data_IF_321263756250
#
_entry.id   IF_321263756250
#
_cell.length_a   1.000
_cell.length_b   1.000
_cell.length_c   1.000
_cell.angle_alpha   90.00
_cell.angle_beta   90.00
_cell.angle_gamma   90.00
#
_symmetry.space_group_name_H-M   'P 1'
#
loop_
_entity.id
_entity.type
_entity.pdbx_description
1 polymer ?
#
# COMPACT_ATOMS: atom_id res chain seq x y z
N UNK A 1 60.93 13.97 18.34
CA UNK A 1 60.28 14.44 17.35
C UNK A 1 59.09 14.81 18.46
N UNK A 2 58.04 15.90 18.19
CA UNK A 2 56.78 16.47 18.61
C UNK A 2 56.20 15.58 18.03
N UNK A 3 55.14 14.29 18.46
CA UNK A 3 53.74 14.30 17.97
C UNK A 3 52.75 15.18 17.79
N UNK A 4 52.03 15.04 16.51
CA UNK A 4 51.02 15.99 16.89
C UNK A 4 49.91 15.38 17.31
N UNK A 5 49.91 15.23 18.67
CA UNK A 5 48.40 15.20 19.51
C UNK A 5 47.17 15.22 19.38
N UNK A 6 46.53 14.56 18.54
CA UNK A 6 45.06 14.97 18.10
C UNK A 6 44.04 15.25 19.32
N UNK A 7 43.57 16.71 19.15
CA UNK A 7 43.03 17.70 20.09
C UNK A 7 41.53 16.59 20.58
N UNK A 8 41.06 16.68 21.69
CA UNK A 8 39.87 15.97 21.63
C UNK A 8 38.53 16.39 21.50
N UNK A 9 38.76 17.55 20.84
CA UNK A 9 37.24 18.62 20.59
C UNK A 9 37.39 17.81 19.12
N UNK A 10 38.59 17.82 17.92
CA UNK A 10 38.51 16.63 16.63
C UNK A 10 38.79 15.42 17.18
N UNK A 11 38.57 14.66 18.05
CA UNK A 11 38.37 13.22 18.22
C UNK A 11 36.74 13.38 18.34
N UNK A 12 36.30 13.97 19.01
CA UNK A 12 34.87 13.93 19.40
C UNK A 12 33.67 14.27 18.07
N UNK A 13 34.52 15.64 17.51
CA UNK A 13 33.57 16.03 16.02
C UNK A 13 33.57 14.47 15.02
N UNK A 14 34.59 13.56 15.05
CA UNK A 14 34.90 12.82 13.74
C UNK A 14 34.44 11.22 14.78
N UNK A 15 33.99 11.32 16.03
CA UNK A 15 33.68 10.01 16.54
C UNK A 15 32.91 9.08 16.07
N UNK A 16 31.35 9.56 15.85
CA UNK A 16 30.68 9.34 14.89
C UNK A 16 31.17 8.31 13.53
N UNK A 17 31.82 9.42 12.05
CA UNK A 17 31.88 9.29 11.66
C UNK A 17 33.21 7.51 11.36
N UNK A 18 33.88 7.73 12.56
CA UNK A 18 34.73 6.57 13.03
C UNK A 18 34.33 5.15 13.24
N UNK A 19 33.24 5.08 14.04
CA UNK A 19 32.53 4.32 14.14
C UNK A 19 31.90 3.51 12.89
N UNK A 20 31.05 4.33 12.38
CA UNK A 20 29.90 4.01 11.15
C UNK A 20 31.10 3.53 10.69
N UNK A 21 32.27 3.91 10.37
CA UNK A 21 33.57 3.46 9.43
C UNK A 21 33.49 4.41 8.08
N UNK A 22 33.03 5.47 7.69
CA UNK A 22 33.32 6.18 6.91
C UNK A 22 34.42 7.25 6.48
N UNK A 23 35.32 7.34 7.52
CA UNK A 23 36.91 7.92 8.01
C UNK A 23 37.56 6.94 6.84
N UNK A 24 38.76 7.80 6.20
CA UNK A 24 39.82 6.95 5.95
C UNK A 24 40.63 6.35 6.77
N UNK A 25 41.71 5.58 6.30
CA UNK A 25 42.74 4.60 7.34
C UNK A 25 43.53 5.69 7.97
N UNK A 26 44.07 6.89 7.49
CA UNK A 26 44.58 7.42 8.25
C UNK A 26 43.90 8.87 9.34
N UNK A 27 42.78 8.76 9.24
CA UNK A 27 42.35 9.84 10.31
C UNK A 27 41.45 8.47 10.94
N UNK A 28 41.37 7.21 11.05
CA UNK A 28 40.81 6.40 11.68
C UNK A 28 41.77 5.71 12.34
N UNK A 29 43.05 5.92 11.85
CA UNK A 29 44.07 5.44 12.90
C UNK A 29 44.71 6.37 14.16
N UNK A 30 44.60 8.24 13.33
CA UNK A 30 44.72 9.13 14.46
C UNK A 30 43.69 8.90 15.72
N UNK A 31 42.07 8.96 15.71
CA UNK A 31 41.43 8.75 16.22
C UNK A 31 41.75 7.80 17.25
N UNK A 32 42.02 6.45 16.59
CA UNK A 32 42.55 5.09 17.08
C UNK A 32 43.58 5.14 18.28
N UNK A 33 44.99 6.21 17.73
CA UNK A 33 45.09 6.08 18.83
C UNK A 33 45.12 7.18 19.80
N UNK A 34 44.35 8.21 19.61
CA UNK A 34 43.70 9.05 20.70
C UNK A 34 43.10 8.44 21.77
N UNK A 35 42.24 7.23 21.32
CA UNK A 35 41.07 6.56 22.09
C UNK A 35 41.86 5.99 23.34
N UNK A 36 43.11 5.06 22.58
CA UNK A 36 44.25 4.55 23.57
C UNK A 36 44.78 5.86 24.52
N UNK A 37 44.92 6.51 24.40
CA UNK A 37 45.60 7.92 25.28
C UNK A 37 44.60 8.67 25.88
N UNK A 38 43.57 9.21 25.49
CA UNK A 38 42.61 9.84 26.39
C UNK A 38 41.39 9.12 26.78
N UNK A 39 41.50 9.21 28.08
CA UNK A 39 40.53 8.45 28.99
C UNK A 39 38.94 9.04 28.80
N UNK A 40 39.22 10.28 28.30
CA UNK A 40 37.57 11.24 28.07
C UNK A 40 36.99 10.78 26.84
N UNK A 41 37.99 10.69 25.74
CA UNK A 41 37.54 10.42 24.41
C UNK A 41 36.68 8.60 24.65
N UNK A 42 37.53 8.01 24.92
CA UNK A 42 37.23 6.46 25.15
C UNK A 42 35.99 6.06 25.64
N UNK A 43 35.62 7.34 27.14
CA UNK A 43 34.79 7.37 27.68
C UNK A 43 33.42 7.50 26.42
N UNK A 44 33.04 8.54 26.17
CA UNK A 44 32.13 8.93 25.22
C UNK A 44 32.69 7.58 24.05
N UNK A 45 33.28 7.79 23.48
CA UNK A 45 33.26 6.21 22.19
C UNK A 45 32.57 4.82 22.92
N UNK A 46 32.59 4.79 24.15
CA UNK A 46 32.17 3.54 24.63
C UNK A 46 30.65 3.64 25.05
N UNK A 47 29.86 4.78 25.50
CA UNK A 47 28.68 5.37 25.40
C UNK A 47 27.98 5.46 23.94
N UNK A 48 28.75 5.28 22.95
CA UNK A 48 27.99 5.66 21.91
C UNK A 48 28.18 4.10 21.23
N UNK A 49 29.07 3.58 21.31
CA UNK A 49 29.03 1.87 21.24
C UNK A 49 27.85 1.55 21.67
N UNK A 50 27.52 1.55 23.00
CA UNK A 50 26.60 1.11 24.01
C UNK A 50 25.11 1.56 23.28
N UNK A 51 24.85 2.30 22.51
CA UNK A 51 23.55 3.25 21.87
C UNK A 51 23.56 2.52 20.71
N UNK A 52 24.31 2.39 20.05
CA UNK A 52 24.42 1.63 18.84
C UNK A 52 24.20 -0.18 18.79
N UNK A 53 24.91 -0.79 19.96
CA UNK A 53 24.15 -2.06 20.49
C UNK A 53 23.04 -2.12 21.14
N UNK A 54 22.64 -1.26 21.52
CA UNK A 54 21.17 -0.66 21.65
C UNK A 54 20.23 -0.69 20.41
N UNK A 55 20.58 0.11 19.69
CA UNK A 55 19.44 0.15 18.33
C UNK A 55 19.54 -1.49 17.52
N UNK A 56 21.11 -1.80 17.68
CA UNK A 56 21.20 -3.28 17.11
C UNK A 56 20.32 -4.39 17.63
N UNK A 57 20.19 -4.46 19.05
CA UNK A 57 18.87 -5.35 19.82
C UNK A 57 17.91 -5.04 19.30
N UNK A 58 17.14 -3.57 18.57
CA UNK A 58 15.75 -3.58 18.32
C UNK A 58 16.16 -3.34 16.75
N UNK A 59 16.80 -3.79 15.92
CA UNK A 59 16.88 -4.74 14.48
C UNK A 59 15.95 -5.84 14.72
N UNK A 60 14.60 -5.52 14.94
CA UNK A 60 13.95 -6.81 14.76
C UNK A 60 13.84 -7.64 13.05
N UNK A 61 14.09 -8.42 12.91
CA UNK A 61 14.00 -9.03 11.51
C UNK A 61 13.32 -8.55 10.50
N UNK A 62 12.95 -7.44 9.97
CA UNK A 62 11.28 -6.58 9.44
C UNK A 62 11.52 -8.17 8.18
N UNK A 63 10.70 -8.71 8.18
CA UNK A 63 10.34 -9.41 6.76
C UNK A 63 9.47 -9.02 5.82
N UNK A 64 9.95 -8.50 5.05
CA UNK A 64 9.64 -7.84 4.27
C UNK A 64 8.94 -7.90 3.04
N UNK A 65 7.80 -8.16 2.70
CA UNK A 65 6.70 -8.64 2.14
C UNK A 65 6.78 -8.98 0.91
N UNK A 66 7.58 -9.87 0.47
CA UNK A 66 7.78 -9.81 -1.52
C UNK A 66 7.36 -9.68 -2.08
N UNK A 67 5.72 -9.34 -2.18
CA UNK A 67 5.10 -8.27 -3.11
C UNK A 67 5.39 -6.87 -2.88
N UNK A 68 6.40 -6.53 -1.70
CA UNK A 68 6.55 -4.98 -1.26
C UNK A 68 7.48 -4.70 -2.38
N UNK A 69 8.49 -5.68 -2.15
CA UNK A 69 9.74 -6.08 -3.06
C UNK A 69 9.61 -6.04 -4.76
N UNK A 70 8.54 -7.28 -4.66
CA UNK A 70 7.99 -7.09 -6.29
C UNK A 70 7.74 -5.70 -6.94
N UNK A 71 6.64 -4.90 -6.25
CA UNK A 71 6.50 -3.42 -6.41
C UNK A 71 7.62 -2.14 -6.33
N UNK A 72 9.13 -2.50 -5.93
CA UNK A 72 9.50 -1.46 -5.89
C UNK A 72 10.76 -2.32 -7.35
N UNK A 73 10.85 -3.53 -7.44
CA UNK A 73 11.43 -3.76 -8.63
C UNK A 73 10.56 -3.65 -9.80
N UNK A 74 9.12 -3.61 -10.06
CA UNK A 74 8.30 -2.92 -11.52
C UNK A 74 8.80 -1.51 -11.21
N UNK A 75 9.10 -0.82 -10.27
CA UNK A 75 9.27 0.54 -10.27
C UNK A 75 10.50 0.88 -10.41
N UNK A 76 11.60 0.10 -10.41
CA UNK A 76 12.95 0.53 -10.55
C UNK A 76 13.50 -0.25 -11.86
N UNK A 77 13.25 -1.05 -12.18
CA UNK A 77 13.92 -1.80 -13.45
C UNK A 77 13.00 -0.97 -14.49
N UNK A 78 13.77 -0.59 -15.54
CA UNK A 78 13.34 0.57 -16.56
C UNK A 78 12.67 -1.09 -17.36
N UNK A 79 11.26 -0.69 -17.39
CA UNK A 79 10.69 -1.53 -18.43
C UNK A 79 11.07 -1.62 -19.97
N UNK A 80 11.99 -3.09 -20.09
CA UNK A 80 12.74 -3.41 -21.46
C UNK A 80 11.54 -3.94 -21.75
N UNK A 81 10.77 -3.08 -22.55
CA UNK A 81 9.79 -3.55 -23.70
C UNK A 81 9.90 -4.44 -24.82
N UNK A 82 9.67 -4.85 -25.19
CA UNK A 82 10.06 -6.06 -26.41
C UNK A 82 9.60 -4.98 -27.77
N UNK A 83 10.53 -4.29 -28.18
CA UNK A 83 9.95 -3.50 -29.49
C UNK A 83 9.70 -4.05 -30.74
N UNK A 84 8.91 -5.16 -30.38
CA UNK A 84 7.64 -5.83 -31.51
C UNK A 84 7.29 -4.60 -32.67
N UNK A 85 7.97 -4.80 -33.89
CA UNK A 85 7.70 -4.09 -34.85
C UNK A 85 5.94 -3.78 -35.16
N UNK A 86 5.64 -4.90 -34.52
CA UNK A 86 4.21 -5.35 -34.97
C UNK A 86 2.88 -3.95 -34.18
N UNK A 87 3.50 -3.80 -32.91
CA UNK A 87 2.25 -2.89 -32.09
C UNK A 87 2.52 -1.60 -32.92
N UNK A 88 3.46 -0.85 -33.51
CA UNK A 88 3.41 0.32 -33.87
C UNK A 88 2.55 0.76 -34.99
N UNK A 89 2.53 -0.78 -35.95
CA UNK A 89 1.23 -0.59 -37.03
C UNK A 89 -0.70 -0.54 -36.24
N UNK A 90 -0.39 -1.20 -35.22
CA UNK A 90 -1.24 -1.29 -34.74
C UNK A 90 -2.36 0.14 -34.33
N UNK A 91 -1.21 0.85 -33.83
CA UNK A 91 -1.76 2.34 -33.24
C UNK A 91 -2.34 2.95 -34.64
N UNK A 92 -1.88 2.98 -36.10
CA UNK A 92 -2.47 3.49 -37.48
C UNK A 92 -3.92 3.39 -37.71
N UNK A 93 -4.52 2.04 -37.16
CA UNK A 93 -5.70 2.25 -37.58
C UNK A 93 -6.85 1.91 -36.49
N UNK A 94 -6.42 2.55 -35.39
CA UNK A 94 -7.35 3.02 -34.51
C UNK A 94 -7.98 4.25 -34.54
N UNK A 95 -8.81 4.92 -35.84
CA UNK A 95 -9.36 5.88 -36.13
C UNK A 95 -10.63 6.20 -35.03
N UNK A 96 -10.70 7.18 -34.26
CA UNK A 96 -11.87 7.27 -32.87
C UNK A 96 -13.68 7.29 -33.80
N UNK A 97 -14.49 6.44 -33.52
CA UNK A 97 -15.42 6.44 -33.95
C UNK A 97 -16.53 7.70 -33.82
N UNK A 98 -16.23 8.84 -34.65
CA UNK A 98 -17.56 9.55 -35.00
C UNK A 98 -18.72 8.68 -35.64
N UNK A 99 -19.42 9.51 -34.49
CA UNK A 99 -20.94 9.29 -35.27
C UNK A 99 -21.13 9.73 -36.80
N UNK A 100 -22.00 8.55 -37.01
CA UNK A 100 -22.77 8.62 -38.62
C UNK A 100 -21.78 8.82 -40.21
N UNK A 101 -21.65 7.93 -40.41
CA UNK A 101 -21.21 8.21 -42.34
C UNK A 101 -20.23 6.83 -42.63
N UNK A 102 -20.34 5.91 -41.82
CA UNK A 102 -18.79 4.52 -42.65
C UNK A 102 -20.08 4.28 -43.52
N UNK A 103 -21.24 3.84 -43.54
CA UNK A 103 -22.19 2.94 -44.65
C UNK A 103 -22.32 3.97 -45.52
N UNK A 104 -22.31 5.37 -45.61
CA UNK A 104 -22.06 6.06 -47.04
C UNK A 104 -20.83 6.39 -47.29
N UNK A 105 -19.47 6.49 -46.88
CA UNK A 105 -18.24 6.23 -47.42
C UNK A 105 -18.01 4.90 -48.14
N UNK A 106 -18.75 3.45 -47.22
CA UNK A 106 -19.11 2.46 -48.12
C UNK A 106 -19.29 2.73 -49.60
N UNK A 107 -20.85 2.90 -49.92
CA UNK A 107 -21.35 3.06 -50.66
C UNK A 107 -20.72 3.92 -51.62
N UNK A 108 -19.97 4.61 -51.57
CA UNK A 108 -19.51 5.81 -52.54
C UNK A 108 -17.91 4.69 -53.12
N UNK A 109 -17.26 4.27 -52.42
CA UNK A 109 -16.50 3.16 -52.89
C UNK A 109 -16.79 1.96 -53.82
N UNK A 110 -18.50 1.40 -53.47
CA UNK A 110 -18.18 0.44 -54.20
C UNK A 110 -18.96 1.36 -55.80
N UNK A 111 -19.67 2.48 -55.13
CA UNK A 111 -20.11 3.34 -56.78
C UNK A 111 -18.73 3.36 -57.29
N UNK A 112 -17.64 4.12 -56.98
CA UNK A 112 -16.34 4.19 -57.49
C UNK A 112 -16.01 3.00 -58.56
N UNK A 113 -16.07 1.78 -57.22
CA UNK A 113 -15.18 0.23 -58.05
C UNK A 113 -16.42 -0.11 -59.03
N UNK A 114 -17.71 -0.32 -59.03
CA UNK A 114 -18.40 -0.39 -60.09
C UNK A 114 -17.78 0.19 -61.43
N UNK A 115 -18.30 1.63 -61.43
CA UNK A 115 -17.85 2.68 -62.69
C UNK A 115 -16.42 2.46 -63.07
N UNK A 116 -15.32 2.15 -62.22
CA UNK A 116 -14.18 1.37 -62.71
C UNK A 116 -14.00 0.06 -63.35
N UNK A 117 -14.75 -0.79 -62.27
CA UNK A 117 -15.00 -1.74 -63.36
C UNK A 117 -15.50 -1.96 -64.96
N UNK A 118 -16.81 -1.27 -65.02
CA UNK A 118 -16.99 -0.91 -65.95
C UNK A 118 -16.47 -0.32 -67.52
N UNK A 119 -15.87 0.94 -66.67
CA UNK A 119 -14.90 1.06 -68.18
C UNK A 119 -13.63 0.90 -67.85
N UNK A 120 -13.10 0.05 -67.43
CA UNK A 120 -12.05 -0.98 -67.30
C UNK A 120 -12.82 -2.14 -68.48
N UNK A 121 -14.12 -1.95 -68.03
CA UNK A 121 -14.41 -3.62 -69.16
C UNK A 121 -14.92 -2.63 -70.36
N UNK A 122 -15.41 -1.45 -70.46
CA UNK A 122 -15.57 -0.66 -72.24
C UNK A 122 -14.08 -0.54 -72.73
N UNK A 123 -13.01 -0.82 -72.01
CA UNK A 123 -11.95 -0.06 -72.63
C UNK A 123 -10.66 -1.69 -72.63
N UNK A 124 -11.41 -2.70 -72.78
CA UNK A 124 -10.87 -3.89 -73.25
C UNK A 124 -10.82 -3.67 -74.94
N UNK A 125 -9.74 -3.96 -75.75
CA UNK A 125 -9.55 -3.64 -77.21
C UNK A 125 -9.65 -4.45 -77.60
N UNK A 126 -9.94 -4.41 -79.18
CA UNK A 126 -9.84 -5.78 -79.79
C UNK A 126 -8.40 -6.44 -80.19
N UNK A 127 -7.68 -7.78 -79.93
CA UNK A 127 -6.71 -8.00 -80.55
C UNK A 127 -6.63 -9.99 -80.40
N UNK A 128 -6.48 -10.30 -81.76
CA UNK A 128 -6.76 -11.70 -82.22
C UNK A 128 -5.71 -12.41 -81.88
N UNK A 129 -6.38 -13.60 -81.58
CA UNK A 129 -5.81 -15.16 -81.34
C UNK A 129 -4.41 -15.77 -82.16
N UNK A 130 -4.10 -16.46 -81.17
CA UNK A 130 -3.36 -17.81 -81.52
C UNK A 130 -3.86 -18.55 -80.50
N UNK A 131 -4.62 -19.64 -80.69
CA UNK A 131 -4.50 -21.37 -81.42
C UNK A 131 -3.08 -21.67 -80.46
N UNK A 132 -3.38 -22.93 -79.33
CA UNK A 132 -3.96 -24.38 -79.71
C UNK A 132 -4.07 -24.41 -78.13
N UNK A 133 -4.53 -26.11 -78.50
CA UNK A 133 -5.30 -27.16 -78.54
C UNK A 133 -6.48 -28.04 -78.02
N UNK A 134 -6.91 -29.23 -78.76
CA UNK A 134 -8.07 -29.64 -77.86
C UNK A 134 -7.96 -30.25 -76.85
N UNK A 135 -9.06 -30.83 -75.96
CA UNK A 135 -10.05 -31.81 -75.69
C UNK A 135 -11.11 -32.18 -74.77
N UNK A 136 -12.32 -32.84 -75.06
CA UNK A 136 -13.02 -33.61 -74.47
C UNK A 136 -14.01 -32.67 -73.56
N UNK A 137 -15.20 -33.41 -73.29
CA UNK A 137 -16.59 -32.84 -72.84
C UNK A 137 -17.44 -34.23 -72.27
N UNK A 138 -18.32 -34.75 -71.78
CA UNK A 138 -19.14 -33.55 -70.74
C UNK A 138 -19.16 -34.34 -69.84
N UNK A 139 -19.82 -34.68 -68.66
CA UNK A 139 -21.14 -34.06 -67.74
C UNK A 139 -21.15 -33.86 -66.16
N UNK A 140 -22.14 -33.97 -65.52
CA UNK A 140 -23.42 -34.22 -64.89
C UNK A 140 -24.23 -33.13 -64.64
N UNK A 141 -25.32 -33.00 -63.83
CA UNK A 141 -25.98 -32.12 -63.36
C UNK A 141 -26.57 -32.96 -62.08
N UNK A 142 -27.87 -31.98 -61.40
CA UNK A 142 -27.91 -30.94 -60.49
C UNK A 142 -28.48 -31.62 -59.34
N UNK A 143 -29.01 -30.71 -58.15
CA UNK A 143 -30.01 -30.40 -57.28
C UNK A 143 -29.87 -31.72 -56.08
N UNK A 144 -30.15 -31.35 -54.59
CA UNK A 144 -31.29 -30.02 -54.25
C UNK A 144 -31.20 -30.15 -52.70
N UNK A 145 -31.77 -29.32 -52.07
CA UNK A 145 -31.47 -29.03 -50.24
C UNK A 145 -32.24 -29.94 -49.36
N UNK A 146 -31.56 -30.31 -48.25
CA UNK A 146 -33.10 -31.25 -47.49
C UNK A 146 -32.38 -31.01 -45.76
N UNK A 147 -33.46 -29.87 -45.44
CA UNK A 147 -33.79 -29.31 -43.89
C UNK A 147 -35.26 -29.83 -43.64
N UNK A 148 -35.37 -30.04 -42.37
CA UNK A 148 -35.47 -29.45 -40.96
C UNK A 148 -35.17 -31.03 -39.91
N UNK A 149 -34.91 -30.16 -38.65
CA UNK A 149 -35.77 -30.73 -37.76
C UNK A 149 -35.52 -31.95 -37.02
N UNK A 150 -35.46 -32.16 -35.28
CA UNK A 150 -36.76 -31.95 -34.64
C UNK A 150 -36.05 -31.59 -33.02
N UNK A 151 -37.26 -31.22 -32.05
CA UNK A 151 -37.03 -31.68 -30.38
C UNK A 151 -36.04 -31.23 -29.90
N UNK A 152 -36.03 -31.14 -28.08
CA UNK A 152 -36.85 -30.62 -27.68
C UNK A 152 -37.11 -31.06 -26.25
N UNK A 153 -37.50 -30.48 -25.24
CA UNK A 153 -37.52 -30.70 -23.80
C UNK A 153 -36.69 -31.04 -22.72
N UNK A 154 -36.44 -30.88 -21.70
CA UNK A 154 -36.90 -30.20 -20.71
C UNK A 154 -36.60 -30.18 -18.88
N UNK A 155 -36.57 -29.08 -18.50
CA UNK A 155 -36.88 -28.66 -16.62
C UNK A 155 -37.12 -30.27 -15.98
N UNK A 156 -36.20 -30.35 -14.56
CA UNK A 156 -36.53 -29.90 -13.83
C UNK A 156 -35.39 -30.21 -12.51
N UNK A 157 -35.80 -28.92 -11.72
CA UNK A 157 -35.11 -28.83 -10.29
C UNK A 157 -35.19 -29.78 -9.41
N UNK A 158 -34.68 -30.14 -8.36
CA UNK A 158 -35.29 -30.42 -6.81
C UNK A 158 -34.37 -29.97 -5.85
N UNK A 159 -34.90 -29.70 -4.32
CA UNK A 159 -34.82 -29.03 -3.48
C UNK A 159 -35.13 -29.98 -2.10
N UNK A 160 -33.59 -30.07 -1.01
CA UNK A 160 -33.89 -30.86 0.36
C UNK A 160 -32.63 -30.76 0.65
N UNK A 161 -32.27 -30.84 2.37
CA UNK A 161 -33.71 -30.05 3.43
C UNK A 161 -32.43 -30.58 4.40
N UNK A 162 -32.55 -29.66 5.74
CA UNK A 162 -31.30 -29.35 6.75
C UNK A 162 -31.69 -30.32 8.12
N UNK A 163 -31.00 -31.20 8.40
CA UNK A 163 -30.31 -31.68 9.74
C UNK A 163 -29.28 -31.21 10.57
N UNK A 164 -29.42 -31.11 11.75
CA UNK A 164 -28.29 -30.33 12.42
C UNK A 164 -27.83 -31.21 13.53
N UNK A 165 -26.86 -31.35 13.90
CA UNK A 165 -26.20 -32.45 15.43
C UNK A 165 -24.86 -30.98 16.13
N UNK A 166 -25.17 -31.24 17.53
CA UNK A 166 -24.04 -30.62 18.22
C UNK A 166 -23.67 -31.25 19.68
N UNK A 167 -23.09 -31.70 20.00
CA UNK A 167 -22.20 -32.03 21.47
C UNK A 167 -20.92 -31.01 22.67
N UNK A 168 -21.70 -30.20 23.39
CA UNK A 168 -20.98 -30.52 24.54
C UNK A 168 -19.56 -30.15 25.04
N UNK A 169 -19.24 -28.93 25.88
CA UNK A 169 -17.97 -28.66 26.39
C UNK A 169 -17.27 -29.98 27.32
N UNK A 170 -16.29 -29.83 27.16
CA UNK A 170 -15.03 -30.38 28.26
C UNK A 170 -14.43 -29.09 29.23
N UNK A 171 -14.52 -29.25 31.10
CA UNK A 171 -13.58 -28.75 31.87
C UNK A 171 -12.61 -29.24 31.91
N UNK A 172 -11.39 -27.98 32.08
CA UNK A 172 -10.18 -28.72 32.62
C UNK A 172 -9.73 -28.37 34.21
N UNK A 173 -9.37 -28.79 35.15
CA UNK A 173 -8.26 -28.63 36.91
C UNK A 173 -7.30 -26.91 36.97
N UNK A 174 -7.83 -26.53 37.26
CA UNK A 174 -6.91 -25.77 37.83
C UNK A 174 -5.65 -26.09 38.95
N UNK A 175 -4.40 -25.96 38.49
CA UNK A 175 -3.92 -26.30 39.73
C UNK A 175 -2.95 -25.27 40.44
N UNK A 176 -2.94 -25.75 41.51
CA UNK A 176 -2.70 -24.18 42.71
C UNK A 176 -0.77 -24.33 43.11
N UNK A 177 0.11 -23.50 42.74
CA UNK A 177 1.14 -23.79 42.68
C UNK A 177 1.59 -22.58 43.58
N UNK A 178 1.93 -23.26 44.83
CA UNK A 178 2.52 -22.04 46.02
C UNK A 178 3.95 -21.52 45.87
N UNK A 179 4.01 -19.91 45.48
CA UNK A 179 5.81 -19.55 45.89
C UNK A 179 6.00 -18.90 47.13
N UNK A 180 7.19 -19.74 47.30
CA UNK A 180 8.54 -18.75 48.43
C UNK A 180 9.04 -18.13 48.18
N UNK A 181 9.05 -16.44 48.24
CA UNK A 181 9.50 -15.40 47.94
C UNK A 181 11.49 -15.91 48.24
N UNK A 182 11.79 -15.15 46.58
CA UNK A 182 13.33 -14.84 46.93
C UNK A 182 13.71 -13.40 46.88
N UNK A 183 14.40 -13.12 47.37
CA UNK A 183 14.43 -11.57 47.37
C UNK A 183 15.51 -11.48 46.00
N UNK A 184 15.24 -10.94 45.36
CA UNK A 184 16.07 -9.83 44.03
C UNK A 184 15.86 -8.73 43.58
N UNK A 185 15.95 -7.64 44.88
CA UNK A 185 15.78 -6.30 44.77
C UNK A 185 16.75 -5.44 44.40
N UNK A 186 18.46 -6.35 43.48
CA UNK A 186 19.22 -5.30 43.14
C UNK A 186 19.42 -5.25 41.06
N UNK A 187 18.10 -6.61 40.73
CA UNK A 187 18.14 -6.50 39.66
C UNK A 187 16.89 -5.99 38.44
N UNK A 188 16.32 -5.03 39.35
CA UNK A 188 14.86 -4.12 38.45
C UNK A 188 15.35 -2.61 38.27
N UNK A 189 16.32 -2.25 38.09
CA UNK A 189 16.72 -0.68 37.84
C UNK A 189 16.67 -0.16 36.18
N UNK A 190 17.05 -1.18 35.51
CA UNK A 190 17.13 -1.33 34.40
C UNK A 190 15.76 -1.03 33.33
N UNK A 191 14.48 -1.81 33.85
CA UNK A 191 13.61 -2.26 33.57
C UNK A 191 12.27 -1.22 33.30
N UNK A 192 12.57 -0.25 34.22
CA UNK A 192 12.02 0.79 34.35
C UNK A 192 12.36 1.94 33.62
N UNK A 193 13.24 1.96 33.10
CA UNK A 193 13.93 3.43 31.83
C UNK A 193 13.14 2.85 30.68
N UNK A 194 12.89 2.07 30.34
CA UNK A 194 12.42 1.56 29.04
C UNK A 194 11.07 1.79 29.03
N UNK A 195 10.35 0.92 30.10
CA UNK A 195 8.91 1.19 30.13
C UNK A 195 8.01 2.54 30.02
N UNK A 196 8.99 4.00 31.03
CA UNK A 196 8.66 4.96 30.77
C UNK A 196 8.26 5.66 29.54
N UNK A 197 9.73 5.61 28.39
CA UNK A 197 9.64 5.88 27.24
C UNK A 197 8.16 5.92 26.16
N UNK A 198 8.41 4.41 26.57
CA UNK A 198 6.63 3.73 25.65
C UNK A 198 5.63 4.38 25.90
N UNK A 199 5.51 4.57 27.90
CA UNK A 199 4.18 5.08 28.31
C UNK A 199 4.46 6.57 27.23
N UNK A 200 5.47 7.59 27.59
CA UNK A 200 5.74 8.68 26.75
C UNK A 200 5.19 8.84 25.62
N UNK A 201 5.67 7.89 24.27
CA UNK A 201 5.27 8.11 22.93
C UNK A 201 3.66 7.31 22.98
N UNK A 202 3.32 6.81 23.70
CA UNK A 202 1.97 6.57 23.77
C UNK A 202 1.06 7.66 24.09
N UNK A 203 1.24 8.25 25.46
CA UNK A 203 0.07 9.61 26.17
C UNK A 203 0.57 10.72 25.46
N UNK A 204 2.02 10.60 24.01
CA UNK A 204 2.05 11.75 23.31
C UNK A 204 1.09 11.92 21.65
N UNK A 205 1.09 10.16 21.40
CA UNK A 205 -0.05 9.80 20.74
C UNK A 205 -1.48 10.03 20.76
N UNK A 206 -1.69 9.73 22.11
CA UNK A 206 -2.96 10.17 22.13
C UNK A 206 -3.62 11.69 22.79
N UNK A 207 -2.85 12.46 23.18
CA UNK A 207 -2.33 14.32 23.16
C UNK A 207 -2.68 14.38 21.89
N UNK A 208 -2.22 14.13 20.79
CA UNK A 208 -2.10 14.52 19.42
C UNK A 208 -3.44 14.22 19.06
N UNK A 209 -3.93 12.83 18.79
CA UNK A 209 -5.55 12.29 18.94
C UNK A 209 -6.62 13.01 19.40
N UNK A 210 -5.94 12.98 20.90
CA UNK A 210 -7.18 14.05 21.75
C UNK A 210 -7.37 15.42 20.69
N UNK A 211 -6.19 16.52 20.50
CA UNK A 211 -6.46 17.76 19.57
C UNK A 211 -6.91 17.34 18.26
N UNK A 212 -6.29 16.74 17.62
CA UNK A 212 -7.33 16.74 16.33
C UNK A 212 -8.64 15.90 16.28
N UNK A 213 -9.88 15.04 18.12
CA UNK A 213 -10.58 14.97 17.50
C UNK A 213 -11.18 16.41 18.73
N UNK A 214 -10.76 17.40 19.43
CA UNK A 214 -11.21 18.18 19.82
C UNK A 214 -11.16 19.38 18.11
N UNK A 215 -10.29 19.83 17.33
CA UNK A 215 -10.26 19.90 16.12
C UNK A 215 -11.95 19.95 14.88
N UNK A 216 -11.92 18.61 14.76
CA UNK A 216 -13.37 18.12 13.97
C UNK A 216 -14.85 18.76 14.93
N UNK A 217 -14.14 18.08 16.17
CA UNK A 217 -15.93 18.47 17.04
C UNK A 217 -15.73 19.70 17.13
N UNK A 218 -14.56 20.74 17.07
CA UNK A 218 -15.16 22.42 17.14
C UNK A 218 -14.80 22.81 15.89
N UNK A 219 -15.38 22.10 14.35
CA UNK A 219 -15.84 22.75 13.23
C UNK A 219 -16.74 23.04 13.42
N UNK A 220 -17.00 24.32 13.26
CA UNK A 220 -18.03 25.14 12.56
C UNK A 220 -18.63 25.19 11.00
N UNK A 221 -19.53 24.12 11.39
CA UNK A 221 -21.06 23.86 10.62
C UNK A 221 -22.13 24.87 10.04
N UNK A 222 -21.65 25.88 9.32
CA UNK A 222 -22.49 26.69 8.86
C UNK A 222 -23.75 26.05 8.21
N UNK A 223 -25.17 26.64 8.17
CA UNK A 223 -26.25 26.32 7.37
C UNK A 223 -25.92 26.07 6.24
N UNK A 224 -25.88 26.80 5.50
CA UNK A 224 -25.53 26.78 4.21
C UNK A 224 -24.56 24.98 4.01
N UNK A 225 -25.26 23.98 3.32
CA UNK A 225 -24.90 22.78 3.23
C UNK A 225 -23.43 22.89 1.94
N UNK A 226 -23.30 23.93 1.06
CA UNK A 226 -22.68 23.81 -0.42
C UNK A 226 -21.62 24.58 0.30
N UNK A 227 -20.90 24.83 1.43
CA UNK A 227 -19.91 25.84 1.72
C UNK A 227 -18.96 24.21 2.14
N UNK A 228 -17.91 24.42 1.27
CA UNK A 228 -16.82 23.14 1.59
C UNK A 228 -15.84 23.25 2.83
N UNK A 229 -15.61 22.26 3.21
CA UNK A 229 -14.92 22.66 4.29
C UNK A 229 -13.18 22.10 4.17
N UNK A 230 -12.27 23.27 4.28
CA UNK A 230 -10.98 22.44 3.99
C UNK A 230 -10.28 21.55 5.62
N UNK A 231 -10.40 19.95 5.00
CA UNK A 231 -9.81 19.39 6.05
C UNK A 231 -8.29 19.06 5.80
N UNK A 232 -7.62 19.44 5.33
CA UNK A 232 -6.28 18.56 4.35
C UNK A 232 -5.32 18.33 6.01
N UNK A 233 -5.78 19.40 6.41
CA UNK A 233 -4.88 18.72 7.53
C UNK A 233 -4.82 18.20 8.54
N UNK A 234 -6.15 17.81 9.00
CA UNK A 234 -6.65 16.71 9.98
C UNK A 234 -6.88 15.76 9.44
N UNK A 235 -7.02 15.15 7.93
CA UNK A 235 -7.00 14.24 6.86
C UNK A 235 -5.37 13.87 6.90
N UNK A 236 -4.31 14.51 6.92
CA UNK A 236 -3.22 14.40 6.98
C UNK A 236 -2.61 13.71 8.15
N UNK A 237 -2.81 14.53 9.22
CA UNK A 237 -2.62 14.14 10.92
C UNK A 237 -3.45 12.58 11.15
N UNK A 238 -4.55 12.45 10.91
CA UNK A 238 -5.14 11.31 11.09
C UNK A 238 -4.47 10.00 10.41
N UNK A 239 -4.20 10.62 9.23
CA UNK A 239 -3.56 9.29 8.34
C UNK A 239 -2.00 9.15 8.98
N UNK A 240 -1.19 9.60 9.60
CA UNK A 240 -0.10 9.90 10.61
C UNK A 240 -0.40 9.14 11.64
N UNK A 241 -1.34 9.39 12.61
CA UNK A 241 -1.54 8.62 13.49
C UNK A 241 -1.77 7.11 13.50
N UNK A 242 -2.65 7.15 12.34
CA UNK A 242 -3.03 5.46 11.87
C UNK A 242 -1.56 4.56 11.90
N UNK A 243 -0.48 4.95 11.33
CA UNK A 243 0.36 3.96 10.91
C UNK A 243 0.63 3.94 12.28
N UNK A 244 1.10 5.28 13.53
CA UNK A 244 1.09 4.79 14.82
C UNK A 244 0.63 4.30 15.35
N UNK A 245 -0.55 4.48 15.71
CA UNK A 245 -1.89 3.63 16.30
C UNK A 245 -1.44 1.82 16.15
N UNK A 246 -0.89 1.51 14.70
CA UNK A 246 -1.12 0.41 14.22
C UNK A 246 0.14 -0.38 15.23
N UNK A 247 1.26 0.49 15.52
CA UNK A 247 2.87 0.21 15.99
C UNK A 247 1.98 0.07 17.64
N UNK A 248 2.08 1.10 18.08
CA UNK A 248 1.42 1.30 19.96
C UNK A 248 0.83 0.31 19.85
N UNK A 249 -0.33 -0.60 19.41
CA UNK A 249 -1.15 -1.41 19.36
C UNK A 249 -0.72 -2.62 19.48
N UNK A 250 -0.02 -2.81 18.84
CA UNK A 250 0.84 -4.43 18.50
C UNK A 250 2.24 -4.29 20.05
N UNK A 251 2.61 -3.20 20.56
CA UNK A 251 3.57 -2.73 21.69
C UNK A 251 2.57 -2.79 22.94
N UNK A 252 1.34 -2.15 23.15
CA UNK A 252 0.44 -2.36 24.17
C UNK A 252 0.39 -4.18 24.44
N UNK A 253 -0.30 -4.48 23.19
CA UNK A 253 -0.34 -6.12 23.45
C UNK A 253 1.06 -6.99 23.60
N UNK A 254 2.03 -6.73 23.01
CA UNK A 254 3.35 -7.75 23.41
C UNK A 254 3.78 -7.40 25.45
N UNK A 255 3.41 -6.19 25.20
CA UNK A 255 3.95 -5.55 26.69
C UNK A 255 2.46 -5.55 27.71
N UNK A 256 1.39 -6.50 27.31
CA UNK A 256 0.05 -6.77 28.10
C UNK A 256 -0.24 -5.56 28.85
N UNK A 257 -0.14 -4.06 28.05
CA UNK A 257 -1.03 -3.22 28.90
C UNK A 257 -2.20 -2.81 27.94
N UNK A 258 -2.84 -3.67 28.70
CA UNK A 258 -4.43 -4.02 28.01
C UNK A 258 -5.18 -2.33 28.00
N UNK A 259 -5.08 -2.00 29.08
CA UNK A 259 -6.29 -0.63 28.90
C UNK A 259 -5.56 0.07 27.54
N UNK A 260 -3.95 0.18 27.72
CA UNK A 260 -4.15 1.21 26.22
C UNK A 260 -4.02 0.53 24.96
N UNK A 261 -4.38 -0.85 25.13
CA UNK A 261 -4.44 -1.68 24.10
C UNK A 261 -6.06 -1.84 23.40
N UNK A 262 -6.72 -1.39 24.67
CA UNK A 262 -8.07 -0.60 24.40
C UNK A 262 -8.37 0.33 24.21
N UNK A 263 -8.08 1.19 24.40
CA UNK A 263 -7.76 2.99 24.09
C UNK A 263 -7.78 2.94 22.62
N UNK A 264 -6.29 2.72 22.19
CA UNK A 264 -6.09 2.77 20.99
C UNK A 264 -6.72 2.24 20.07
N UNK A 265 -7.58 0.97 19.90
CA UNK A 265 -8.16 -0.13 19.39
C UNK A 265 -9.57 0.89 19.59
N UNK A 266 -9.99 1.73 20.46
CA UNK A 266 -11.35 1.94 20.32
C UNK A 266 -10.75 3.82 19.49
N UNK A 267 -10.02 4.28 18.95
CA UNK A 267 -9.33 5.15 18.38
C UNK A 267 -9.30 5.31 17.00
N UNK A 268 -9.16 3.91 16.81
CA UNK A 268 -8.75 3.54 15.27
C UNK A 268 -9.85 3.44 14.28
N UNK A 269 -10.99 3.38 14.45
CA UNK A 269 -12.35 4.01 14.01
C UNK A 269 -12.11 5.51 13.39
N UNK A 270 -12.26 6.25 14.02
CA UNK A 270 -12.54 7.71 14.28
C UNK A 270 -11.31 7.98 13.15
N UNK A 271 -9.81 7.49 13.61
CA UNK A 271 -9.01 7.76 12.76
C UNK A 271 -8.92 7.39 11.24
N UNK A 272 -9.66 6.68 11.11
CA UNK A 272 -10.08 5.77 9.78
C UNK A 272 -11.05 6.82 8.98
N UNK A 273 -12.43 7.19 9.77
CA UNK A 273 -13.34 8.21 9.28
C UNK A 273 -12.61 9.40 8.90
N UNK A 274 -12.14 10.23 9.70
CA UNK A 274 -11.13 11.29 8.98
C UNK A 274 -10.14 11.27 7.74
N UNK A 275 -9.03 9.61 7.89
CA UNK A 275 -8.11 10.21 6.78
C UNK A 275 -9.14 9.24 5.74
N UNK A 276 -9.92 9.06 5.72
CA UNK A 276 -10.71 8.81 4.53
C UNK A 276 -11.75 9.67 3.91
N UNK A 277 -12.24 11.12 4.41
CA UNK A 277 -12.08 12.19 3.74
C UNK A 277 -11.59 12.63 2.70
N UNK A 278 -12.59 13.88 2.22
CA UNK A 278 -12.18 14.54 1.05
C UNK A 278 -11.27 15.40 1.24
N UNK A 279 -9.90 16.35 0.73
CA UNK A 279 -9.52 17.15 1.16
C UNK A 279 -10.04 18.60 1.61
N UNK A 280 -11.04 18.85 0.61
CA UNK A 280 -12.55 19.59 1.18
C UNK A 280 -13.38 18.99 0.83
N UNK A 281 -14.38 18.88 2.59
CA UNK A 281 -15.31 18.01 2.99
C UNK A 281 -16.55 18.83 2.78
N UNK A 282 -17.73 17.73 3.01
CA UNK A 282 -18.92 18.52 2.93
C UNK A 282 -19.38 18.95 4.05
N UNK A 283 -20.23 19.58 5.12
CA UNK A 283 -20.70 19.85 6.16
C UNK A 283 -21.67 18.48 6.62
N UNK A 284 -21.85 17.98 5.80
CA UNK A 284 -22.83 16.52 5.73
C UNK A 284 -21.70 15.45 6.07
N UNK A 285 -20.83 15.39 5.55
CA UNK A 285 -19.62 14.30 6.02
C UNK A 285 -19.18 14.18 7.48
N UNK A 286 -18.65 15.72 7.55
CA UNK A 286 -17.96 16.41 9.13
C UNK A 286 -18.86 16.09 9.90
N UNK A 287 -19.99 16.28 9.89
CA UNK A 287 -21.57 15.95 10.81
C UNK A 287 -21.41 14.54 11.12
N UNK A 288 -21.49 13.54 10.15
CA UNK A 288 -21.57 12.10 10.59
C UNK A 288 -20.18 11.96 11.93
N UNK A 289 -18.75 12.15 11.38
CA UNK A 289 -17.85 12.23 12.39
C UNK A 289 -17.90 13.08 13.63
N UNK A 290 -18.61 13.81 13.61
CA UNK A 290 -18.60 15.24 15.04
C UNK A 290 -19.66 14.62 15.76
N UNK A 291 -20.86 13.99 15.15
CA UNK A 291 -21.60 13.57 16.21
C UNK A 291 -20.93 12.30 16.55
N UNK A 292 -20.23 10.82 16.14
CA UNK A 292 -19.55 9.63 16.56
C UNK A 292 -19.12 9.98 17.75
N UNK A 293 -18.23 11.10 17.29
CA UNK A 293 -16.85 11.81 18.39
C UNK A 293 -17.82 12.42 19.02
N UNK A 294 -18.89 12.73 19.11
CA UNK A 294 -19.69 13.55 20.63
C UNK A 294 -20.27 11.96 21.28
N UNK A 295 -20.93 11.18 20.40
CA UNK A 295 -21.68 10.12 21.14
C UNK A 295 -21.15 9.11 21.76
N UNK A 296 -19.37 8.94 21.45
CA UNK A 296 -18.81 8.22 22.60
C UNK A 296 -18.30 8.13 23.35
N UNK A 297 -17.90 9.88 24.02
CA UNK A 297 -17.24 10.73 24.73
C UNK A 297 -15.69 10.05 24.61
N UNK A 298 -15.18 9.56 23.60
CA UNK A 298 -14.04 9.30 23.41
C UNK A 298 -12.93 10.43 23.96
N UNK A 299 -13.44 11.65 23.59
CA UNK A 299 -12.53 12.55 24.19
C UNK A 299 -12.29 12.45 25.56
N UNK A 300 -12.81 11.94 26.35
CA UNK A 300 -13.14 12.12 27.77
C UNK A 300 -12.63 10.98 28.40
N UNK A 301 -12.25 9.70 27.26
CA UNK A 301 -11.31 8.69 27.35
C UNK A 301 -9.73 8.95 27.75
N UNK A 302 -9.51 9.85 26.94
CA UNK A 302 -8.17 10.55 26.44
C UNK A 302 -7.76 10.84 27.43
N UNK A 303 -8.72 11.78 28.01
CA UNK A 303 -8.49 12.26 29.41
C UNK A 303 -8.00 11.70 30.38
N UNK A 304 -8.62 10.54 30.81
CA UNK A 304 -8.39 9.72 31.66
C UNK A 304 -6.71 8.68 31.74
N UNK A 305 -6.11 8.74 30.96
CA UNK A 305 -5.01 8.53 30.55
C UNK A 305 -3.80 9.27 30.88
N UNK A 306 -4.03 10.52 31.05
CA UNK A 306 -2.97 11.84 31.64
C UNK A 306 -3.08 11.74 32.85
#
# INVERSE_FOLDING_TARGET
MQELAMKCEVCLEKLEEYLDGELNADEASQIQAHLITCSACSTESASLVADQELFARYDRELEVPPTLWGQISERTLPAVAPTSFSERLAGLFRVPSFGYSLAAAAALIIIAIAVGAIYLRSQKPEQRMTARDNMVLPEVIPESPGVPQSNKQSIKETKREVVASNPRPRSKRVVKVVHTPIDQSDVLSTDFGYQDIDDRDTAKHLEQTQNLLRSIRNVSLGDNNDQEIDVTYDKALSRRLLNENIVLRRDAEMKAKFPAKSLLSDLEPFLIDIANLPDHAKPNEVRIIKERVQRTEIVAALIGYE
#
